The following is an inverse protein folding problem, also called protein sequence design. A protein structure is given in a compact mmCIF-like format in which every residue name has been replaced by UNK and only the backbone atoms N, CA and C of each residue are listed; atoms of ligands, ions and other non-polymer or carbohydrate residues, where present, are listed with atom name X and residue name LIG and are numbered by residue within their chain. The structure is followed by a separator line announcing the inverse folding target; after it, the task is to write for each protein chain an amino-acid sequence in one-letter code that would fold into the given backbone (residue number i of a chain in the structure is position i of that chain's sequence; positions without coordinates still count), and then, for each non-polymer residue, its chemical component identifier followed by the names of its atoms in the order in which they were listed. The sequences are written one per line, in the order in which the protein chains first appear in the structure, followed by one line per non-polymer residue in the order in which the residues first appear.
data_IF_699798856980
#
_entry.id   IF_699798856980
#
_cell.length_a   1.000
_cell.length_b   1.000
_cell.length_c   1.000
_cell.angle_alpha   90.00
_cell.angle_beta   90.00
_cell.angle_gamma   90.00
#
_symmetry.space_group_name_H-M   'P 1'
#
loop_
_entity.id
_entity.type
_entity.pdbx_description
1 polymer ?
#
# COMPACT_ATOMS: atom_id res chain seq x y z
N UNK A 1 5.07 -19.15 -25.01
CA UNK A 1 6.17 -19.35 -24.60
C UNK A 1 5.55 -18.69 -23.29
N UNK A 2 5.33 -19.87 -22.47
CA UNK A 2 4.82 -19.62 -21.10
C UNK A 2 4.80 -18.03 -20.31
N UNK A 3 4.19 -17.20 -20.03
CA UNK A 3 4.21 -16.23 -18.92
C UNK A 3 4.39 -16.21 -17.88
N UNK A 4 5.98 -15.75 -17.26
CA UNK A 4 6.50 -16.22 -16.41
C UNK A 4 6.24 -15.78 -15.06
N UNK A 5 5.33 -14.62 -15.36
CA UNK A 5 5.25 -14.04 -13.90
C UNK A 5 3.91 -14.39 -12.96
N UNK A 6 3.45 -14.32 -11.51
CA UNK A 6 2.13 -13.73 -10.88
C UNK A 6 2.30 -12.63 -11.03
N UNK A 7 0.72 -12.11 -11.21
CA UNK A 7 0.26 -10.73 -10.86
C UNK A 7 -0.41 -10.58 -9.21
N UNK A 8 -0.21 -9.94 -8.28
CA UNK A 8 -0.89 -10.16 -7.11
C UNK A 8 -1.76 -8.39 -6.86
N UNK A 9 -2.54 -8.44 -6.34
CA UNK A 9 -3.24 -7.28 -5.88
C UNK A 9 -3.36 -7.41 -4.63
N UNK A 10 -2.66 -6.32 -3.63
CA UNK A 10 -2.33 -6.34 -2.04
C UNK A 10 -2.90 -5.39 -1.75
N UNK A 11 -3.16 -5.22 -0.26
CA UNK A 11 -2.92 -3.74 0.34
C UNK A 11 -3.23 -4.84 2.00
N UNK A 12 -2.78 -4.14 2.78
CA UNK A 12 -2.42 -4.30 4.43
C UNK A 12 -1.72 -5.05 4.64
N UNK A 13 -1.54 -5.29 5.92
CA UNK A 13 -0.64 -6.49 6.81
C UNK A 13 -1.21 -8.22 6.18
N UNK A 14 -2.42 -8.17 6.35
CA UNK A 14 -2.86 -9.54 5.65
C UNK A 14 -2.24 -10.35 4.41
N UNK A 15 -2.27 -9.10 3.33
CA UNK A 15 -1.43 -9.45 2.53
C UNK A 15 0.26 -9.40 2.31
N UNK A 16 0.54 -8.77 3.09
CA UNK A 16 1.97 -8.72 3.49
C UNK A 16 2.31 -10.09 4.04
N UNK A 17 1.80 -11.12 4.58
CA UNK A 17 1.63 -12.31 5.04
C UNK A 17 1.50 -13.20 4.16
N UNK A 18 0.60 -12.94 3.20
CA UNK A 18 0.24 -13.94 2.47
C UNK A 18 1.38 -13.75 1.57
N UNK A 19 2.14 -12.66 0.59
CA UNK A 19 2.92 -12.52 -0.33
C UNK A 19 3.89 -13.13 0.05
N UNK A 20 4.38 -12.89 1.56
CA UNK A 20 5.63 -13.63 2.52
C UNK A 20 5.98 -15.36 1.98
N UNK A 21 4.47 -15.58 2.10
CA UNK A 21 4.55 -16.89 2.15
C UNK A 21 4.50 -17.28 0.64
N UNK A 22 4.26 -16.87 -0.48
CA UNK A 22 4.31 -16.75 -1.80
C UNK A 22 5.60 -16.70 -2.39
N UNK A 23 6.70 -15.77 -1.64
CA UNK A 23 7.71 -15.66 -1.65
C UNK A 23 8.74 -16.72 -1.47
N UNK A 24 8.30 -17.39 -0.54
CA UNK A 24 8.93 -18.84 0.04
C UNK A 24 8.82 -19.81 -1.33
N UNK A 25 8.10 -19.94 -1.93
CA UNK A 25 7.49 -20.99 -3.14
C UNK A 25 7.37 -20.69 -4.57
N UNK A 26 7.78 -19.31 -4.65
CA UNK A 26 7.40 -19.14 -6.08
C UNK A 26 8.72 -17.57 -6.09
N UNK A 27 9.81 -17.86 -7.08
CA UNK A 27 10.77 -17.08 -7.39
C UNK A 27 10.18 -15.71 -6.93
N UNK A 28 10.94 -15.00 -5.90
CA UNK A 28 10.27 -13.70 -5.61
C UNK A 28 10.79 -12.64 -7.34
N UNK A 29 11.28 -12.48 -7.89
CA UNK A 29 11.51 -12.06 -9.29
C UNK A 29 10.27 -12.55 -10.62
N UNK A 30 9.55 -13.52 -10.11
CA UNK A 30 8.52 -13.46 -10.63
C UNK A 30 7.11 -13.05 -10.18
N UNK A 31 6.94 -12.10 -8.84
CA UNK A 31 6.15 -11.77 -8.29
C UNK A 31 6.25 -9.98 -8.68
N UNK A 32 5.12 -9.75 -9.41
CA UNK A 32 4.49 -8.56 -9.48
C UNK A 32 3.36 -8.05 -8.72
N UNK A 33 3.89 -7.16 -8.35
CA UNK A 33 2.41 -6.75 -6.63
C UNK A 33 2.05 -5.63 -7.20
N UNK A 34 1.07 -5.47 -7.16
CA UNK A 34 0.00 -4.35 -7.60
C UNK A 34 -0.68 -3.46 -5.80
N UNK A 35 -0.21 -2.93 -5.34
CA UNK A 35 -0.52 -2.20 -4.06
C UNK A 35 -0.92 -1.60 -3.84
N UNK A 36 -2.22 -1.21 -3.00
CA UNK A 36 -3.13 -0.14 -3.00
C UNK A 36 -2.31 0.58 -2.54
N UNK A 37 -3.33 2.14 -2.67
CA UNK A 37 -2.71 3.57 -2.30
C UNK A 37 -3.53 4.52 -2.19
N UNK A 38 -4.64 3.75 -1.37
CA UNK A 38 -5.61 4.58 -0.92
C UNK A 38 -5.24 5.09 0.63
N UNK A 39 -4.78 4.54 0.82
CA UNK A 39 -4.59 5.14 2.69
C UNK A 39 -3.31 5.82 2.49
N UNK A 40 -2.54 6.38 1.52
CA UNK A 40 -1.72 6.95 1.58
C UNK A 40 -2.07 8.69 2.15
N UNK A 41 -1.28 9.11 3.23
CA UNK A 41 -1.61 10.39 3.78
C UNK A 41 -0.41 11.20 4.08
N UNK A 42 -0.55 12.20 3.79
CA UNK A 42 0.26 13.84 4.50
C UNK A 42 -0.05 13.84 5.86
N UNK A 43 1.21 13.63 7.07
CA UNK A 43 1.02 13.80 8.10
C UNK A 43 2.42 14.41 8.37
N UNK A 44 2.54 16.01 9.06
CA UNK A 44 3.88 16.11 9.60
C UNK A 44 4.44 16.63 8.73
N UNK A 45 3.84 16.94 7.67
CA UNK A 45 4.46 17.62 5.85
C UNK A 45 5.12 15.95 5.54
N UNK A 46 5.17 14.86 6.00
CA UNK A 46 5.80 14.03 5.32
C UNK A 46 4.91 12.86 4.48
N UNK A 47 4.99 12.78 3.77
CA UNK A 47 4.25 11.49 2.64
C UNK A 47 3.90 10.16 3.34
N UNK A 48 3.03 9.27 3.80
CA UNK A 48 3.18 7.75 4.73
C UNK A 48 2.23 6.91 3.04
N UNK A 49 2.60 6.29 2.91
CA UNK A 49 2.35 4.98 2.27
C UNK A 49 2.21 3.59 3.15
N UNK A 50 1.25 3.50 3.80
CA UNK A 50 1.24 2.54 4.58
C UNK A 50 1.12 0.85 4.02
N UNK A 51 0.33 1.03 2.84
CA UNK A 51 0.85 -0.70 2.22
C UNK A 51 1.46 -0.92 1.33
N UNK A 52 2.60 0.51 1.01
CA UNK A 52 3.53 0.24 0.39
C UNK A 52 4.89 -0.37 1.30
N UNK A 53 4.32 0.44 2.52
CA UNK A 53 5.64 0.27 3.72
C UNK A 53 5.72 -0.68 4.23
N UNK A 54 4.67 -1.57 4.69
CA UNK A 54 4.32 -2.61 5.07
C UNK A 54 4.51 -4.01 4.49
N UNK A 55 4.41 -4.29 2.97
CA UNK A 55 4.96 -4.84 2.35
C UNK A 55 6.20 -4.90 1.59
N UNK A 56 7.03 -4.20 1.63
CA UNK A 56 8.01 -3.61 1.29
C UNK A 56 9.24 -4.06 2.79
N UNK A 57 8.71 -4.02 3.90
CA UNK A 57 9.55 -4.15 5.28
C UNK A 57 9.34 -5.81 5.37
N UNK A 58 7.77 -6.14 5.59
CA UNK A 58 7.78 -7.47 5.27
C UNK A 58 8.67 -8.53 4.39
N UNK A 59 8.79 -7.95 2.68
CA UNK A 59 9.22 -8.62 2.23
C UNK A 59 11.05 -8.61 2.08
N UNK A 60 11.59 -7.34 2.85
CA UNK A 60 13.21 -7.12 3.40
C UNK A 60 13.21 -7.95 4.79
N UNK A 61 12.00 -8.88 5.34
CA UNK A 61 12.53 -9.56 6.92
C UNK A 61 13.02 -8.43 7.67
N UNK A 62 12.68 -7.08 7.79
CA UNK A 62 12.56 -6.15 9.19
C UNK A 62 11.61 -5.89 9.64
N UNK A 63 10.68 -6.05 9.44
CA UNK A 63 8.77 -5.98 10.08
C UNK A 63 9.39 -6.56 11.58
N UNK A 64 8.92 -6.05 12.53
CA UNK A 64 8.42 -6.27 14.07
C UNK A 64 7.77 -7.44 13.91
N UNK A 65 8.03 -8.91 14.22
CA UNK A 65 7.06 -10.00 14.15
C UNK A 65 6.02 -9.54 15.02
N UNK A 66 6.16 -9.57 16.02
CA UNK A 66 5.61 -9.98 17.58
C UNK A 66 4.29 -8.41 17.42
N UNK A 67 4.69 -7.61 16.73
CA UNK A 67 3.58 -6.33 16.43
C UNK A 67 3.08 -6.72 15.15
N UNK A 68 3.50 -7.32 14.27
CA UNK A 68 3.37 -7.86 13.06
C UNK A 68 3.63 -6.51 11.85
N UNK A 69 3.83 -5.63 12.19
CA UNK A 69 3.76 -4.00 11.48
C UNK A 69 4.85 -2.93 12.27
N UNK A 70 5.94 -1.83 11.65
CA UNK A 70 6.56 -1.12 11.82
C UNK A 70 8.30 -1.63 11.84
N UNK A 71 9.13 -1.26 11.83
CA UNK A 71 10.54 -1.76 12.17
C UNK A 71 10.63 -2.90 13.68
N UNK A 72 11.68 -3.87 13.09
CA UNK A 72 12.27 -4.39 13.93
C UNK A 72 13.58 -3.47 14.93
N UNK A 73 13.04 -3.64 16.91
CA UNK A 73 13.63 -2.78 17.54
C UNK A 73 13.48 -1.65 17.14
N UNK A 74 12.16 -0.97 16.90
CA UNK A 74 11.75 0.31 16.46
C UNK A 74 11.38 1.50 17.52
N UNK A 75 11.72 2.60 17.79
CA UNK A 75 12.22 3.29 18.94
C UNK A 75 10.55 4.91 18.79
N UNK A 76 10.34 5.40 19.26
CA UNK A 76 9.25 6.09 19.61
C UNK A 76 9.61 7.88 19.93
N UNK A 77 11.20 8.27 19.90
CA UNK A 77 11.56 9.67 20.60
C UNK A 77 11.25 10.40 20.01
N UNK A 78 11.47 10.60 18.53
CA UNK A 78 10.47 11.83 17.70
C UNK A 78 9.23 11.86 17.65
N UNK A 79 8.35 10.80 17.67
CA UNK A 79 7.04 11.06 17.74
C UNK A 79 6.41 11.58 18.90
N UNK A 80 7.25 11.05 20.63
CA UNK A 80 6.60 11.49 21.42
C UNK A 80 6.87 13.02 21.32
N UNK A 81 8.07 13.67 20.70
CA UNK A 81 8.01 15.53 20.67
C UNK A 81 7.08 15.77 19.79
N UNK A 82 6.60 15.07 18.43
CA UNK A 82 5.97 15.82 17.66
C UNK A 82 4.52 15.88 18.37
N UNK A 83 4.20 14.43 19.10
CA UNK A 83 2.81 14.54 19.70
C UNK A 83 2.80 16.40 20.38
N UNK A 84 3.68 16.51 21.62
CA UNK A 84 3.74 17.80 22.01
C UNK A 84 3.07 19.13 20.91
N UNK A 85 3.87 18.47 19.92
CA UNK A 85 3.63 19.82 18.89
C UNK A 85 2.30 20.10 18.13
N UNK A 86 1.85 18.96 17.73
CA UNK A 86 0.54 18.96 17.08
C UNK A 86 -0.31 18.87 17.96
N UNK A 87 -0.57 18.34 19.55
CA UNK A 87 -1.42 18.50 20.25
C UNK A 87 -2.44 17.26 19.73
N UNK A 88 -2.25 16.50 19.35
CA UNK A 88 -2.89 14.71 19.00
C UNK A 88 -2.10 13.91 18.55
N UNK A 89 -2.87 12.63 19.30
CA UNK A 89 -2.07 11.24 19.67
C UNK A 89 -2.11 10.19 19.06
N UNK A 90 -2.94 10.31 18.22
CA UNK A 90 -3.63 9.05 17.17
C UNK A 90 -2.66 8.11 16.45
N UNK A 91 -1.52 9.23 15.78
CA UNK A 91 -0.81 8.75 14.83
C UNK A 91 0.60 7.43 15.68
N UNK A 92 0.99 6.41 14.80
CA UNK A 92 2.25 5.90 15.33
C UNK A 92 3.29 5.68 14.25
N UNK A 93 4.25 6.81 14.43
CA UNK A 93 5.56 6.26 12.93
C UNK A 93 6.38 6.33 14.15
N UNK A 94 7.30 5.38 13.70
CA UNK A 94 8.64 4.73 14.73
C UNK A 94 9.73 6.27 14.13
N UNK A 95 10.89 6.06 14.72
CA UNK A 95 12.14 6.76 14.10
C UNK A 95 12.67 5.55 13.27
N UNK A 96 12.95 5.06 12.61
CA UNK A 96 12.94 4.23 11.17
C UNK A 96 12.24 4.54 10.51
N UNK A 97 10.89 4.23 11.02
CA UNK A 97 9.87 4.22 9.46
C UNK A 97 10.16 5.94 9.38
N UNK A 98 9.85 6.56 10.23
CA UNK A 98 10.03 8.20 10.19
C UNK A 98 11.77 8.73 8.55
N UNK A 99 12.32 7.72 8.58
CA UNK A 99 13.60 7.79 7.65
C UNK A 99 13.02 7.58 6.40
N UNK A 100 12.31 6.23 6.01
CA UNK A 100 11.44 6.53 4.80
C UNK A 100 10.49 7.30 4.98
N UNK A 101 9.92 7.91 5.36
CA UNK A 101 9.05 9.17 4.96
C UNK A 101 9.38 10.08 4.68
N UNK A 102 10.66 10.64 5.62
CA UNK A 102 11.91 11.71 5.69
C UNK A 102 12.40 11.54 3.67
N UNK A 103 12.75 10.45 3.72
CA UNK A 103 13.41 10.06 1.83
C UNK A 103 12.70 9.99 0.96
N UNK A 104 11.65 9.31 1.33
CA UNK A 104 9.92 9.55 0.08
C UNK A 104 9.76 10.83 -0.11
N UNK A 105 9.59 11.67 0.79
CA UNK A 105 9.30 13.12 0.72
C UNK A 105 10.24 14.00 0.02
N UNK A 106 11.29 13.71 0.41
CA UNK A 106 12.40 14.36 -0.57
C UNK A 106 12.26 14.06 -1.72
N UNK A 107 12.34 12.85 -2.18
CA UNK A 107 12.02 12.31 -3.69
C UNK A 107 10.73 12.94 -4.45
N UNK A 108 9.93 12.68 -3.51
CA UNK A 108 8.47 13.72 -4.51
C UNK A 108 9.32 14.94 -4.96
N UNK A 109 10.04 15.98 -3.55
CA UNK A 109 10.30 17.09 -4.34
C UNK A 109 11.11 17.29 -5.23
N UNK A 110 12.19 16.25 -5.32
CA UNK A 110 12.76 16.03 -6.54
C UNK A 110 12.10 15.78 -7.56
N UNK A 111 10.79 15.58 -7.49
CA UNK A 111 10.19 15.60 -8.99
C UNK A 111 9.97 14.00 -9.40
N UNK A 112 10.28 13.13 -8.25
CA UNK A 112 10.22 11.65 -8.84
C UNK A 112 8.46 11.00 -8.41
N UNK A 113 7.88 10.43 -9.31
CA UNK A 113 6.53 9.71 -9.02
C UNK A 113 6.75 8.76 -8.08
N UNK A 114 5.51 8.72 -7.86
CA UNK A 114 5.15 7.32 -6.48
C UNK A 114 5.78 5.83 -6.98
N UNK A 115 5.56 5.44 -8.04
CA UNK A 115 6.47 3.97 -8.68
C UNK A 115 7.74 4.45 -8.95
N UNK A 116 8.48 5.30 -8.74
CA UNK A 116 9.85 5.00 -9.01
C UNK A 116 10.43 5.34 -7.57
N UNK A 117 9.67 6.06 -7.06
CA UNK A 117 10.21 6.49 -5.41
C UNK A 117 10.34 4.99 -4.59
N UNK A 118 9.08 3.65 -5.07
CA UNK A 118 8.71 3.06 -4.44
C UNK A 118 10.00 1.83 -5.10
N UNK A 119 10.59 2.14 -6.39
CA UNK A 119 11.10 1.07 -6.91
C UNK A 119 12.60 1.67 -6.61
N UNK A 120 13.02 2.57 -6.05
CA UNK A 120 14.18 2.88 -5.12
C UNK A 120 14.41 2.56 -3.86
N UNK A 121 13.56 2.56 -3.11
CA UNK A 121 12.87 2.04 -1.91
C UNK A 121 13.13 0.46 -1.73
N UNK A 122 12.62 -0.14 -2.68
CA UNK A 122 12.96 -1.77 -2.94
C UNK A 122 14.59 -1.71 -3.33
N UNK A 123 15.08 -0.87 -4.20
CA UNK A 123 16.55 -1.58 -4.34
C UNK A 123 17.11 -1.13 -3.41
N UNK A 124 17.07 -0.35 -2.55
CA UNK A 124 17.70 -0.14 -1.06
C UNK A 124 17.76 -1.29 -0.35
N UNK A 125 16.30 -1.95 -0.17
CA UNK A 125 16.16 -2.89 0.79
C UNK A 125 16.24 -3.91 0.30
N UNK A 126 16.72 -4.37 -0.96
CA UNK A 126 17.08 -5.46 -1.51
C UNK A 126 16.04 -6.67 -2.05
N UNK A 127 15.06 -5.77 -2.29
CA UNK A 127 13.81 -6.22 -2.54
C UNK A 127 13.91 -7.01 -3.80
N UNK A 128 13.50 -8.16 -4.22
CA UNK A 128 13.29 -9.14 -5.39
C UNK A 128 11.97 -9.02 -6.18
N UNK A 129 11.24 -8.98 -5.61
CA UNK A 129 9.89 -8.46 -6.21
C UNK A 129 9.44 -7.46 -6.97
N UNK A 130 9.20 -7.33 -8.25
CA UNK A 130 8.46 -5.76 -8.44
C UNK A 130 7.15 -5.42 -7.54
N UNK A 131 7.56 -4.28 -6.83
CA UNK A 131 6.10 -3.87 -6.37
C UNK A 131 5.56 -2.33 -6.57
N UNK A 132 4.71 -2.55 -7.11
CA UNK A 132 4.26 -1.20 -8.44
C UNK A 132 2.47 -0.87 -7.36
N UNK A 133 3.07 0.73 -7.31
CA UNK A 133 1.75 1.43 -6.60
C UNK A 133 0.69 0.88 -7.52
N UNK A 134 -0.54 1.11 -7.29
CA UNK A 134 -1.79 0.53 -8.40
C UNK A 134 -1.72 2.53 -9.13
N UNK A 135 -1.40 3.50 -8.88
CA UNK A 135 -1.43 4.74 -9.51
C UNK A 135 -0.37 5.31 -8.82
N UNK A 136 0.24 6.85 -9.65
CA UNK A 136 0.89 7.41 -9.14
C UNK A 136 0.64 9.09 -8.86
N UNK A 137 -0.95 9.26 -9.12
CA UNK A 137 -1.85 10.33 -8.84
C UNK A 137 -2.10 10.16 -7.37
N UNK A 138 -3.15 11.23 -6.69
CA UNK A 138 -3.44 11.17 -5.13
C UNK A 138 -4.81 10.42 -4.72
N UNK A 139 -4.77 8.99 -4.74
CA UNK A 139 -6.31 8.59 -3.98
C UNK A 139 -6.43 8.28 -2.41
N UNK A 140 -7.25 8.76 -2.17
CA UNK A 140 -7.56 8.55 -0.39
C UNK A 140 -9.10 7.87 -0.61
N UNK A 141 -8.70 7.26 0.59
CA UNK A 141 -10.27 6.42 1.46
C UNK A 141 -10.61 7.31 2.00
N UNK A 142 -11.74 7.84 2.20
CA UNK A 142 -12.62 8.61 3.00
C UNK A 142 -13.40 7.55 3.74
N UNK A 143 -14.05 7.71 5.13
CA UNK A 143 -14.88 7.07 5.63
C UNK A 143 -16.14 7.99 6.32
N UNK A 144 -17.05 8.04 5.16
CA UNK A 144 -18.44 9.00 6.24
C UNK A 144 -18.77 8.18 7.13
N UNK A 145 -19.02 8.67 7.85
CA UNK A 145 -19.88 7.98 9.27
C UNK A 145 -21.19 9.15 10.11
N UNK A 146 -21.45 8.51 10.91
CA UNK A 146 -23.38 9.23 11.62
C UNK A 146 -22.67 10.98 11.64
N UNK A 147 -21.70 11.10 11.90
CA UNK A 147 -21.17 12.13 12.81
C UNK A 147 -20.29 12.98 11.70
N UNK A 148 -19.17 12.33 10.65
CA UNK A 148 -18.02 13.13 10.34
C UNK A 148 -17.81 12.23 8.97
N UNK A 149 -16.65 12.76 8.06
CA UNK A 149 -16.00 12.03 7.34
C UNK A 149 -14.72 12.17 7.74
N UNK A 150 -13.76 10.98 7.47
CA UNK A 150 -12.59 10.85 7.68
C UNK A 150 -11.67 10.14 7.06
N UNK A 151 -10.29 10.38 7.34
CA UNK A 151 -9.43 9.50 6.26
C UNK A 151 -9.35 8.31 6.58
N UNK A 152 -9.46 7.30 5.81
CA UNK A 152 -9.11 5.70 6.67
C UNK A 152 -8.40 5.59 7.37
N UNK A 153 -7.41 5.84 7.43
CA UNK A 153 -6.25 6.06 8.40
C UNK A 153 -6.72 6.78 10.00
N UNK A 154 -7.04 7.78 10.16
CA UNK A 154 -7.99 8.39 11.24
C UNK A 154 -9.12 7.13 11.71
N UNK A 155 -10.03 6.80 11.10
CA UNK A 155 -10.54 6.00 11.16
C UNK A 155 -10.20 4.85 11.67
N UNK A 156 -9.51 4.10 11.49
CA UNK A 156 -8.78 2.78 11.61
C UNK A 156 -7.61 2.45 12.95
N UNK A 157 -7.33 4.49 13.12
CA UNK A 157 -6.03 4.31 14.12
C UNK A 157 -7.06 5.05 15.52
N UNK A 158 -7.34 6.09 15.04
CA UNK A 158 -7.96 6.66 15.85
C UNK A 158 -9.20 6.55 16.99
N UNK A 159 -9.82 6.34 15.78
CA UNK A 159 -11.32 5.62 16.21
C UNK A 159 -11.44 4.19 15.91
N UNK A 160 -10.53 3.32 16.15
CA UNK A 160 -10.24 2.35 16.31
C UNK A 160 -11.15 0.90 15.36
N UNK A 161 -12.23 2.08 14.12
CA UNK A 161 -12.78 1.24 13.62
C UNK A 161 -14.61 1.48 14.37
N UNK A 162 -14.72 1.93 15.23
CA UNK A 162 -16.01 2.03 15.86
C UNK A 162 -17.27 2.90 15.59
N UNK A 163 -16.85 4.07 14.88
CA UNK A 163 -17.91 4.63 14.41
C UNK A 163 -18.62 3.92 13.17
N UNK A 164 -19.73 4.13 12.90
CA UNK A 164 -20.89 3.20 11.91
C UNK A 164 -20.10 3.87 10.87
N UNK A 165 -19.89 3.06 9.74
CA UNK A 165 -19.97 3.41 8.17
C UNK A 165 -21.30 3.42 7.59
N UNK A 166 -21.39 4.76 7.25
CA UNK A 166 -22.07 5.60 5.71
C UNK A 166 -22.12 5.29 4.85
N UNK A 167 -20.72 5.24 4.28
CA UNK A 167 -20.20 5.46 3.17
C UNK A 167 -18.96 5.20 2.91
N UNK A 168 -18.26 4.62 1.64
CA UNK A 168 -16.86 4.75 1.63
C UNK A 168 -16.65 5.54 0.26
N UNK A 169 -15.52 6.54 0.34
CA UNK A 169 -15.10 7.09 -0.99
C UNK A 169 -13.96 7.07 -1.38
N UNK A 170 -13.57 6.95 -2.53
CA UNK A 170 -12.18 6.92 -2.76
C UNK A 170 -12.09 8.08 -3.68
N UNK A 171 -11.56 9.61 -2.98
CA UNK A 171 -11.17 11.04 -3.29
C UNK A 171 -10.00 10.45 -4.37
N UNK A 172 -10.18 11.54 -5.62
CA UNK A 172 -9.12 10.93 -6.36
C UNK A 172 -9.50 10.14 -7.47
N UNK A 173 -9.54 9.02 -7.25
CA UNK A 173 -9.81 7.80 -8.07
C UNK A 173 -10.15 8.32 -9.66
N UNK A 174 -11.11 9.15 -10.10
CA UNK A 174 -11.77 9.32 -11.67
C UNK A 174 -10.41 9.64 -12.10
N UNK A 175 -9.86 10.30 -11.89
CA UNK A 175 -8.33 10.98 -12.50
C UNK A 175 -7.51 9.74 -12.57
N UNK A 176 -7.07 8.93 -11.59
CA UNK A 176 -6.13 7.90 -11.16
C UNK A 176 -6.10 7.37 -12.88
N UNK A 177 -5.11 6.78 -12.79
CA UNK A 177 -4.48 5.91 -14.01
C UNK A 177 -3.70 4.59 -13.46
N UNK A 178 -3.75 3.86 -14.04
CA UNK A 178 -2.52 2.39 -14.08
C UNK A 178 -1.55 3.05 -13.92
N UNK A 179 -0.38 2.67 -12.78
CA UNK A 179 0.93 2.67 -13.35
C UNK A 179 1.20 2.10 -14.62
N UNK A 180 1.80 2.57 -15.35
CA UNK A 180 2.41 2.29 -16.32
C UNK A 180 2.59 0.23 -16.28
N UNK A 181 2.46 -0.15 -17.80
CA UNK A 181 2.21 -1.63 -17.83
C UNK A 181 1.32 -2.78 -16.76
N UNK A 182 1.18 -2.21 -15.60
CA UNK A 182 -0.25 -3.09 -14.87
C UNK A 182 -1.22 -3.23 -15.46
N UNK A 183 -1.94 -3.06 -17.01
CA UNK A 183 -3.21 -3.32 -17.51
C UNK A 183 -2.85 -4.39 -18.40
N UNK A 184 -1.33 -4.54 -19.02
CA UNK A 184 -1.16 -5.16 -20.07
C UNK A 184 -0.27 -6.62 -18.60
N UNK A 185 0.33 -6.05 -17.52
CA UNK A 185 0.51 -7.12 -16.28
C UNK A 185 -0.36 -8.05 -16.26
N UNK A 186 -1.34 -7.69 -16.25
CA UNK A 186 -2.86 -8.37 -16.00
C UNK A 186 -3.27 -8.95 -16.72
N UNK A 187 -3.32 -8.76 -18.58
CA UNK A 187 -3.27 -9.53 -19.15
C UNK A 187 -2.57 -10.60 -19.45
N UNK A 188 -0.80 -10.48 -19.57
CA UNK A 188 0.10 -11.46 -19.55
C UNK A 188 0.08 -11.72 -18.47
N UNK A 189 -0.27 -11.83 -17.28
CA UNK A 189 0.28 -12.94 -16.51
C UNK A 189 -0.02 -14.20 -16.35
N UNK A 190 0.84 -15.48 -15.72
CA UNK A 190 0.48 -16.46 -15.52
C UNK A 190 -1.01 -16.92 -14.28
N UNK A 191 -0.38 -16.49 -13.50
CA UNK A 191 -2.30 -15.90 -12.73
C UNK A 191 -2.13 -14.59 -11.99
N UNK A 192 -3.28 -14.48 -11.80
CA UNK A 192 -3.50 -12.85 -10.87
C UNK A 192 -4.21 -13.51 -9.89
N UNK A 193 -3.36 -13.04 -8.48
CA UNK A 193 -3.94 -13.60 -7.26
C UNK A 193 -4.38 -11.96 -6.42
N UNK A 194 -5.91 -12.18 -6.17
CA UNK A 194 -6.25 -11.34 -5.08
C UNK A 194 -5.89 -11.84 -4.08
N UNK A 195 -5.02 -10.88 -2.91
CA UNK A 195 -5.03 -11.43 -1.63
C UNK A 195 -5.95 -11.30 -0.92
N UNK A 196 -5.75 -12.29 0.56
CA UNK A 196 -6.94 -11.93 1.33
C UNK A 196 -6.98 -10.24 2.35
N UNK A 197 -7.47 -9.47 1.60
CA UNK A 197 -7.42 -8.19 2.09
C UNK A 197 -8.68 -7.73 2.27
N UNK A 198 -8.77 -6.64 2.88
CA UNK A 198 -10.14 -5.54 3.17
C UNK A 198 -10.78 -5.55 1.26
N UNK A 199 -11.82 -6.13 0.77
CA UNK A 199 -12.80 -6.53 -0.24
C UNK A 199 -13.31 -4.67 -0.90
N UNK A 200 -13.32 -4.08 0.50
CA UNK A 200 -13.66 -2.35 -0.34
C UNK A 200 -12.45 -1.36 0.13
N UNK A 201 -11.93 -1.27 1.19
CA UNK A 201 -10.75 -0.64 1.33
C UNK A 201 -9.35 -0.66 0.64
N UNK A 202 -9.55 -2.15 0.58
CA UNK A 202 -7.83 -2.61 -0.30
C UNK A 202 -7.91 -2.82 -1.59
N UNK A 203 -8.40 -3.91 -1.78
CA UNK A 203 -9.27 -4.62 -3.04
C UNK A 203 -9.72 -3.60 -4.19
N UNK A 204 -10.92 -3.33 -3.43
CA UNK A 204 -12.12 -2.77 -4.10
C UNK A 204 -11.50 -0.96 -4.35
N UNK A 205 -10.35 -0.24 -3.45
CA UNK A 205 -9.84 0.77 -3.82
C UNK A 205 -8.71 0.93 -5.26
N UNK A 206 -8.33 -0.47 -5.61
CA UNK A 206 -7.33 -1.05 -6.43
C UNK A 206 -8.06 -1.33 -7.55
N UNK A 207 -9.49 -2.05 -7.48
CA UNK A 207 -10.34 -1.81 -8.82
C UNK A 207 -10.70 -0.70 -9.01
N UNK A 208 -10.79 0.09 -8.45
CA UNK A 208 -11.31 1.96 -9.05
C UNK A 208 -10.36 2.45 -9.73
N UNK A 209 -9.24 1.95 -9.93
CA UNK A 209 -8.54 3.07 -10.84
C UNK A 209 -9.16 2.48 -12.12
N UNK A 210 -8.99 3.18 -13.23
CA UNK A 210 -9.77 3.35 -14.50
C UNK A 210 -8.97 1.91 -15.21
N UNK A 211 -9.82 1.08 -15.52
CA UNK A 211 -9.12 -0.16 -16.62
C UNK A 211 -8.59 -1.42 -15.72
N UNK A 212 -8.33 -1.53 -14.67
CA UNK A 212 -7.76 -2.87 -13.98
C UNK A 212 -9.03 -3.74 -13.93
N UNK A 213 -9.98 -3.19 -13.50
CA UNK A 213 -10.99 -3.99 -13.22
C UNK A 213 -11.98 -4.78 -14.36
N UNK A 214 -11.68 -4.09 -15.71
CA UNK A 214 -12.49 -4.65 -16.62
C UNK A 214 -11.42 -5.62 -17.62
N UNK A 215 -9.99 -5.32 -17.36
CA UNK A 215 -8.67 -6.24 -17.75
C UNK A 215 -8.75 -7.28 -16.53
N UNK A 216 -9.20 -7.28 -15.66
CA UNK A 216 -9.40 -8.72 -14.99
C UNK A 216 -10.19 -9.21 -15.25
N UNK A 217 -11.59 -8.60 -15.85
CA UNK A 217 -12.89 -9.86 -16.22
C UNK A 217 -12.41 -9.99 -17.38
N UNK A 218 -11.66 -9.59 -18.45
CA UNK A 218 -10.82 -10.52 -19.82
C UNK A 218 -10.10 -11.32 -19.44
N UNK A 219 -9.26 -11.55 -18.06
CA UNK A 219 -8.94 -12.85 -18.00
C UNK A 219 -9.04 -13.79 -16.42
N UNK A 220 -10.70 -13.42 -16.41
CA UNK A 220 -11.12 -14.30 -15.32
C UNK A 220 -10.66 -15.86 -14.74
N UNK A 221 -10.57 -16.50 -15.88
CA UNK A 221 -10.07 -18.00 -15.81
C UNK A 221 -8.89 -17.83 -15.34
N UNK A 222 -7.49 -16.65 -15.30
CA UNK A 222 -6.63 -16.88 -14.46
C UNK A 222 -6.54 -16.06 -13.31
N UNK A 223 -7.57 -15.79 -12.97
CA UNK A 223 -8.08 -15.21 -11.63
C UNK A 223 -8.66 -16.01 -10.56
N UNK A 224 -7.28 -15.68 -9.15
CA UNK A 224 -7.89 -16.78 -8.00
C UNK A 224 -7.48 -15.48 -6.74
N UNK A 225 -9.03 -15.52 -6.19
CA UNK A 225 -9.55 -14.58 -4.71
C UNK A 225 -9.44 -15.69 -3.26
#
# INVERSE_FOLDING_TARGET
MSNKYYLILAGGIGAAKFIKGLANIIDPALLKIVINTGDDIELFGLKMCPDIDIITYTLANIVDKEKGWGFQDETFNCLSILKKYYGFEWFNAGDKDLATHIYRTDLFKKGFNKAEITSIICEKFGIKSQLIPMCNEDVQTFITTDSKKLHFEEYFIKYHCEPKVIDVQFQGIKKARPVNYILDYIKKAKKVLICPSNPIVSIGTILGVEGIRESLKNVKQKVIA
#
